data_IF_084182985190
#
_entry.id   IF_084182985190
#
_cell.length_a   1.000
_cell.length_b   1.000
_cell.length_c   1.000
_cell.angle_alpha   90.00
_cell.angle_beta   90.00
_cell.angle_gamma   90.00
#
_symmetry.space_group_name_H-M   'P 1'
#
loop_
_entity.id
_entity.type
_entity.pdbx_description
1 polymer ?
#
# COMPACT_ATOMS: atom_id res chain seq x y z
N UNK A 1 -19.38 -0.76 -0.91
CA UNK A 1 -17.97 -1.87 -1.42
C UNK A 1 -16.95 -1.56 0.14
N UNK A 2 -16.41 -2.57 0.32
CA UNK A 2 -15.52 -2.94 1.28
C UNK A 2 -14.38 -4.35 0.62
N UNK A 3 -13.23 -3.78 0.74
CA UNK A 3 -12.49 -4.48 0.01
C UNK A 3 -11.19 -5.06 1.60
N UNK A 4 -10.89 -5.74 1.75
CA UNK A 4 -9.35 -6.05 2.83
C UNK A 4 -8.81 -6.94 2.14
N UNK A 5 -7.07 -6.67 1.92
CA UNK A 5 -6.38 -7.81 1.22
C UNK A 5 -4.96 -7.59 2.31
N UNK A 6 -4.01 -8.80 2.55
CA UNK A 6 -3.07 -9.04 3.40
C UNK A 6 -2.22 -9.55 2.30
N UNK A 7 -1.09 -9.25 2.16
CA UNK A 7 0.10 -10.00 1.05
C UNK A 7 1.46 -9.73 1.85
N UNK A 8 1.96 -11.01 1.46
CA UNK A 8 3.82 -11.04 1.71
C UNK A 8 4.06 -10.74 0.84
N UNK A 9 5.85 -10.48 0.77
CA UNK A 9 6.62 -10.33 -0.37
C UNK A 9 7.87 -10.26 0.41
N UNK A 10 9.08 -10.81 -0.88
CA UNK A 10 9.68 -10.61 -0.77
C UNK A 10 10.81 -10.08 -1.70
N UNK A 11 11.80 -9.36 -0.81
CA UNK A 11 12.07 -8.09 -2.14
C UNK A 11 13.93 -8.04 -2.21
N UNK A 12 14.23 -8.05 -3.29
CA UNK A 12 15.87 -8.15 -3.07
C UNK A 12 16.10 -6.35 -3.00
N UNK A 13 17.33 -6.28 -2.20
CA UNK A 13 18.13 -4.93 -1.94
C UNK A 13 19.49 -5.24 -2.72
N UNK A 14 20.24 -4.04 -3.14
CA UNK A 14 21.35 -4.12 -3.65
C UNK A 14 22.43 -4.05 -2.34
N UNK A 15 22.00 -3.34 -1.62
CA UNK A 15 22.86 -3.38 -0.24
C UNK A 15 22.91 -4.36 0.73
N UNK A 16 23.75 -3.67 1.81
CA UNK A 16 23.63 -4.48 3.08
C UNK A 16 22.43 -4.69 3.60
N UNK A 17 22.73 -5.26 4.97
CA UNK A 17 21.95 -5.09 5.95
C UNK A 17 21.26 -3.34 6.31
N UNK A 18 22.05 -2.94 7.38
CA UNK A 18 21.98 -1.53 7.01
C UNK A 18 21.59 -0.78 6.13
N UNK A 19 21.69 -0.53 5.01
CA UNK A 19 21.68 0.12 4.17
C UNK A 19 19.99 -0.31 3.69
N UNK A 20 19.77 -1.64 3.72
CA UNK A 20 18.45 -1.76 3.51
C UNK A 20 17.61 -1.51 4.65
N UNK A 21 17.98 -1.71 5.81
CA UNK A 21 17.14 -0.94 7.05
C UNK A 21 16.86 0.71 6.67
N UNK A 22 17.89 1.10 6.50
CA UNK A 22 18.12 2.94 6.10
C UNK A 22 17.12 3.13 4.69
N UNK A 23 17.16 2.67 3.77
CA UNK A 23 15.93 2.46 2.78
C UNK A 23 14.72 2.39 3.11
N UNK A 24 14.21 1.31 4.35
CA UNK A 24 12.66 0.91 4.90
C UNK A 24 12.31 2.14 5.52
N UNK A 25 12.83 2.60 6.08
CA UNK A 25 12.83 3.66 7.21
C UNK A 25 12.45 5.04 6.34
N UNK A 26 13.05 5.66 5.10
CA UNK A 26 12.70 6.15 4.83
C UNK A 26 11.43 5.96 3.87
N UNK A 27 10.07 6.07 3.93
CA UNK A 27 9.43 5.97 3.35
C UNK A 27 9.16 6.70 2.10
N UNK A 28 9.55 8.12 1.96
CA UNK A 28 9.37 8.79 0.36
C UNK A 28 9.81 8.25 -0.72
N UNK A 29 11.45 7.34 -0.15
CA UNK A 29 12.13 6.47 -1.04
C UNK A 29 11.47 4.95 -1.63
N UNK A 30 11.67 4.19 -0.24
CA UNK A 30 10.78 3.33 -0.28
C UNK A 30 9.26 2.93 -0.57
N UNK A 31 8.51 3.83 -0.79
CA UNK A 31 7.32 4.04 -1.40
C UNK A 31 6.77 5.17 -2.95
N UNK A 32 7.78 5.67 -3.25
CA UNK A 32 7.92 6.70 -3.39
C UNK A 32 7.44 6.70 -4.92
N UNK A 33 7.83 4.75 -5.51
CA UNK A 33 7.71 4.38 -7.25
C UNK A 33 6.56 2.94 -7.07
N UNK A 34 6.05 3.07 -6.08
CA UNK A 34 4.09 2.68 -5.97
C UNK A 34 3.26 3.26 -6.33
N UNK A 35 2.95 3.14 -7.86
CA UNK A 35 2.21 3.28 -8.80
C UNK A 35 0.50 4.06 -8.21
N UNK A 36 0.28 3.67 -6.93
CA UNK A 36 -1.34 3.99 -6.81
C UNK A 36 -0.95 4.56 -5.56
N UNK A 37 -0.08 4.47 -5.29
CA UNK A 37 0.09 5.58 -3.62
C UNK A 37 0.78 6.50 -4.17
N UNK A 38 -0.12 7.45 -4.13
CA UNK A 38 0.07 9.10 -4.49
C UNK A 38 0.48 9.96 -3.63
N UNK A 39 0.69 11.51 -3.80
CA UNK A 39 0.99 12.42 -2.82
C UNK A 39 1.32 12.48 -1.74
N UNK A 40 2.48 11.38 -1.71
CA UNK A 40 3.19 11.11 -0.46
C UNK A 40 3.90 12.46 0.34
N UNK A 41 3.26 12.41 1.70
CA UNK A 41 3.69 13.07 2.42
C UNK A 41 4.75 12.38 3.43
N UNK A 42 5.53 12.30 4.24
CA UNK A 42 5.95 12.05 5.39
C UNK A 42 6.42 13.85 6.19
N UNK A 43 6.07 13.57 7.62
CA UNK A 43 6.02 14.76 8.49
C UNK A 43 6.09 13.64 9.47
N UNK A 44 7.61 13.97 10.25
CA UNK A 44 8.18 12.90 11.62
C UNK A 44 7.77 11.64 11.06
N UNK A 45 7.29 11.23 11.95
CA UNK A 45 6.31 9.77 12.36
C UNK A 45 4.95 9.13 11.47
N UNK A 46 4.70 10.29 10.71
CA UNK A 46 3.17 10.63 10.35
C UNK A 46 3.66 10.79 8.97
N UNK A 47 2.84 9.48 8.04
CA UNK A 47 3.02 9.28 6.76
C UNK A 47 1.28 9.43 6.24
N UNK A 48 1.21 10.45 5.24
CA UNK A 48 -0.06 10.88 4.41
C UNK A 48 0.45 10.06 2.83
N UNK A 49 -1.11 9.84 2.25
CA UNK A 49 -0.89 9.70 0.71
C UNK A 49 -2.48 8.99 0.30
N UNK A 50 -2.29 9.50 -0.78
CA UNK A 50 -3.55 8.96 -1.57
C UNK A 50 -3.43 7.49 -2.42
N UNK A 51 -4.54 6.67 -2.00
CA UNK A 51 -4.66 5.28 -2.68
C UNK A 51 -5.48 5.30 -3.70
N UNK A 52 -5.54 5.57 -5.03
CA UNK A 52 -5.73 5.90 -6.36
C UNK A 52 -6.12 4.36 -6.35
N UNK A 53 -7.70 4.21 -6.69
CA UNK A 53 -8.70 3.24 -6.60
C UNK A 53 -9.54 2.97 -7.44
N UNK A 54 -9.60 2.45 -8.93
CA UNK A 54 -10.77 2.54 -9.75
C UNK A 54 -12.10 2.12 -9.21
N UNK A 55 -13.27 3.14 -9.02
CA UNK A 55 -14.42 2.39 -8.57
C UNK A 55 -15.52 2.26 -9.79
N UNK A 56 -16.20 1.11 -9.49
CA UNK A 56 -17.04 1.11 -11.02
C UNK A 56 -17.92 2.19 -10.74
N UNK A 57 -18.61 2.81 -11.98
CA UNK A 57 -18.92 3.79 -12.43
C UNK A 57 -19.12 5.31 -11.50
N UNK A 58 -17.78 5.48 -11.28
CA UNK A 58 -17.11 6.71 -10.61
C UNK A 58 -15.82 7.19 -10.77
N UNK A 59 -15.13 6.12 -11.46
CA UNK A 59 -14.06 6.03 -12.15
C UNK A 59 -13.04 5.90 -11.37
N UNK A 60 -11.52 7.06 -11.47
CA UNK A 60 -10.46 6.89 -10.51
C UNK A 60 -10.78 7.45 -9.25
N UNK A 61 -11.22 6.71 -7.87
CA UNK A 61 -10.83 7.45 -6.92
C UNK A 61 -9.76 7.90 -6.10
N UNK A 62 -9.61 8.89 -5.47
CA UNK A 62 -8.34 8.86 -5.03
C UNK A 62 -8.48 8.86 -3.05
N UNK A 63 -8.45 8.11 -2.48
CA UNK A 63 -8.48 7.61 -0.70
C UNK A 63 -7.58 8.03 -0.25
N UNK A 64 -7.67 8.96 0.69
CA UNK A 64 -6.52 9.35 1.77
C UNK A 64 -6.34 7.92 2.93
N UNK A 65 -4.87 8.10 3.36
CA UNK A 65 -4.69 7.13 4.07
C UNK A 65 -3.61 8.07 5.15
N UNK A 66 -3.99 7.28 6.11
CA UNK A 66 -2.65 7.76 7.22
C UNK A 66 -2.27 7.04 8.06
N UNK A 67 -0.82 6.82 8.06
CA UNK A 67 -0.22 5.48 9.03
C UNK A 67 0.70 6.23 9.73
N UNK A 68 0.93 5.53 11.07
CA UNK A 68 2.36 6.56 11.65
C UNK A 68 3.44 5.10 11.74
N UNK A 69 4.51 5.71 11.24
CA UNK A 69 5.87 4.56 11.31
C UNK A 69 6.44 4.56 12.37
N UNK A 70 6.81 3.12 12.50
CA UNK A 70 7.41 2.97 13.55
C UNK A 70 8.85 2.07 13.69
N UNK A 71 10.08 2.27 14.07
CA UNK A 71 11.23 1.94 13.63
C UNK A 71 11.25 0.74 14.56
N UNK A 72 11.84 -0.59 13.92
CA UNK A 72 12.50 -1.52 14.95
C UNK A 72 13.58 -2.08 14.50
N UNK A 73 14.04 -2.86 15.33
CA UNK A 73 15.73 -3.35 14.86
C UNK A 73 15.75 -3.79 13.83
N UNK A 74 15.03 -4.37 12.88
CA UNK A 74 15.82 -4.66 11.48
C UNK A 74 14.65 -4.03 10.66
N UNK A 75 14.02 -3.36 10.82
CA UNK A 75 13.52 -2.40 9.36
C UNK A 75 12.29 -1.22 9.96
N UNK A 76 10.92 -1.23 9.60
CA UNK A 76 10.08 -0.30 10.07
C UNK A 76 8.92 -1.34 9.77
N UNK A 77 7.58 -0.53 10.41
CA UNK A 77 6.58 -0.41 10.22
C UNK A 77 5.58 0.48 10.38
N UNK A 78 4.53 0.48 9.42
CA UNK A 78 3.35 1.41 9.52
C UNK A 78 2.23 0.84 9.92
N UNK A 79 1.94 1.71 11.18
CA UNK A 79 0.39 1.39 11.33
C UNK A 79 -0.51 2.12 11.32
N UNK A 80 -1.85 1.81 10.39
CA UNK A 80 -2.90 2.21 9.79
C UNK A 80 -3.32 2.99 11.13
N UNK A 81 -3.35 4.52 10.69
CA UNK A 81 -4.97 4.89 11.73
C UNK A 81 -6.42 4.86 11.11
N UNK A 82 -7.10 4.43 11.82
CA UNK A 82 -8.42 4.29 11.66
C UNK A 82 -9.15 5.60 10.58
N UNK A 83 -9.99 5.18 9.89
CA UNK A 83 -11.04 6.04 9.19
C UNK A 83 -11.99 5.54 8.97
N UNK A 84 -12.79 6.85 9.00
CA UNK A 84 -14.66 6.91 9.13
C UNK A 84 -14.93 7.65 7.48
N UNK A 85 -16.16 7.35 7.55
CA UNK A 85 -16.82 8.38 6.52
C UNK A 85 -17.49 7.46 4.85
N UNK A 86 -17.69 8.27 3.99
CA UNK A 86 -17.79 7.60 2.75
C UNK A 86 -17.27 6.50 1.89
N UNK A 87 -15.87 7.31 2.36
CA UNK A 87 -14.92 6.96 1.37
C UNK A 87 -13.43 6.96 1.72
N UNK A 88 -12.71 5.81 2.67
CA UNK A 88 -11.38 5.76 3.54
C UNK A 88 -10.86 4.51 2.72
N UNK A 89 -9.43 4.43 3.35
CA UNK A 89 -8.61 3.75 2.57
C UNK A 89 -7.41 3.72 4.15
N UNK A 90 -6.96 2.19 4.30
CA UNK A 90 -5.79 2.18 5.45
C UNK A 90 -4.55 1.51 4.76
N UNK A 91 -3.88 2.06 5.22
CA UNK A 91 -2.44 1.03 4.82
C UNK A 91 -1.54 0.93 5.99
N UNK A 92 -1.31 -0.54 6.42
CA UNK A 92 -0.62 -1.05 7.46
C UNK A 92 0.69 -1.49 6.77
N UNK A 93 1.97 -1.95 7.31
CA UNK A 93 3.04 -2.97 6.44
C UNK A 93 3.82 -3.06 7.76
N UNK A 94 4.61 -3.94 7.63
CA UNK A 94 6.16 -4.61 8.40
C UNK A 94 6.91 -4.95 7.74
N UNK A 95 7.91 -4.26 7.35
CA UNK A 95 9.41 -3.86 6.80
C UNK A 95 10.33 -5.06 7.69
N UNK A 96 11.01 -6.25 7.53
CA UNK A 96 12.31 -6.80 8.34
C UNK A 96 13.24 -6.94 7.17
N UNK A 97 14.26 -6.85 7.19
CA UNK A 97 15.41 -6.90 6.59
C UNK A 97 16.30 -8.31 7.40
N UNK A 98 16.88 -8.86 6.05
CA UNK A 98 17.87 -10.10 6.34
C UNK A 98 19.01 -10.17 5.58
N UNK A 99 19.74 -10.86 5.87
CA UNK A 99 21.17 -11.17 4.73
C UNK A 99 20.73 -11.93 4.01
N UNK A 100 21.34 -11.41 2.62
CA UNK A 100 21.45 -12.57 1.24
C UNK A 100 23.11 -12.56 1.14
N UNK A 101 23.20 -13.88 0.07
CA UNK A 101 24.40 -13.92 -0.30
C UNK A 101 24.70 -12.53 -1.14
N UNK A 102 24.23 -11.96 -1.54
CA UNK A 102 24.19 -10.96 -2.54
C UNK A 102 23.53 -9.15 -2.00
N UNK A 103 23.89 -8.36 -1.56
CA UNK A 103 23.37 -7.49 -0.59
C UNK A 103 22.22 -8.31 0.35
N UNK A 104 20.86 -7.70 0.25
CA UNK A 104 19.77 -8.35 1.20
C UNK A 104 18.37 -8.48 0.58
N UNK A 105 17.89 -9.33 1.70
CA UNK A 105 16.38 -9.43 1.56
C UNK A 105 15.32 -8.72 2.60
N UNK A 106 14.33 -8.06 1.77
CA UNK A 106 13.64 -7.82 2.85
C UNK A 106 12.08 -8.23 2.46
N UNK A 107 11.63 -8.58 3.58
CA UNK A 107 10.04 -9.34 3.77
C UNK A 107 9.08 -8.17 4.16
N UNK A 108 8.12 -7.88 3.11
CA UNK A 108 7.35 -6.70 3.46
C UNK A 108 6.00 -7.78 3.68
N UNK A 109 5.08 -7.56 4.68
CA UNK A 109 3.65 -7.97 5.28
C UNK A 109 3.18 -6.34 4.89
N UNK A 110 1.92 -6.45 3.97
CA UNK A 110 1.12 -5.64 3.76
C UNK A 110 -0.07 -5.61 4.22
N UNK A 111 -1.07 -4.72 4.44
CA UNK A 111 -2.37 -5.08 4.71
C UNK A 111 -2.84 -3.42 4.25
N UNK A 112 -3.94 -3.72 2.99
CA UNK A 112 -4.33 -2.49 2.69
C UNK A 112 -6.36 -2.77 3.02
N UNK A 113 -6.85 -1.59 3.22
CA UNK A 113 -8.29 -2.22 3.34
C UNK A 113 -9.23 -0.75 2.55
N UNK A 114 -10.35 -0.95 2.06
CA UNK A 114 -10.56 0.42 1.62
C UNK A 114 -12.03 -0.21 1.58
N UNK A 115 -12.86 1.24 1.83
CA UNK A 115 -14.35 1.46 1.92
C UNK A 115 -14.67 2.79 1.10
N UNK A 116 -15.78 1.87 -0.05
CA UNK A 116 -16.28 3.18 -0.91
C UNK A 116 -18.49 2.93 -0.49
N UNK A 117 -18.92 3.99 -0.03
CA UNK A 117 -19.99 4.16 0.24
C UNK A 117 -20.76 4.61 -1.81
N UNK A 118 -21.51 3.22 -2.14
CA UNK A 118 -21.89 3.47 -3.36
C UNK A 118 -23.84 3.89 -3.28
N UNK A 119 -23.82 4.55 -4.66
CA UNK A 119 -25.43 5.39 -4.52
C UNK A 119 -26.04 4.25 -4.35
N UNK A 120 -27.44 4.51 -3.41
CA UNK A 120 -28.66 3.90 -3.24
C UNK A 120 -28.80 2.30 -4.31
N UNK A 121 -28.76 1.21 -4.24
CA UNK A 121 -28.15 0.12 -4.19
C UNK A 121 -29.50 -0.26 -5.51
N UNK A 122 -31.08 0.52 -5.44
CA UNK A 122 -32.05 0.31 -5.47
C UNK A 122 -32.11 0.96 -7.27
N UNK A 123 -31.66 2.34 -7.11
CA UNK A 123 -31.30 2.52 -8.77
C UNK A 123 -30.96 2.08 -9.46
N UNK A 124 -30.02 1.21 -8.88
CA UNK A 124 -29.02 0.61 -10.10
C UNK A 124 -28.52 -0.62 -10.18
N UNK A 125 -30.20 -1.48 -9.98
CA UNK A 125 -30.19 -2.68 -9.39
C UNK A 125 -29.71 -3.57 -8.88
N UNK A 126 -30.11 -3.38 -7.67
CA UNK A 126 -29.99 -4.21 -6.24
C UNK A 126 -28.63 -4.75 -6.05
N UNK A 127 -28.92 -6.06 -5.12
CA UNK A 127 -28.01 -7.01 -5.31
C UNK A 127 -26.94 -7.35 -6.66
N UNK A 128 -27.54 -7.17 -7.77
CA UNK A 128 -26.52 -7.67 -9.03
C UNK A 128 -25.41 -6.54 -9.41
N UNK A 129 -25.99 -5.30 -8.86
CA UNK A 129 -25.14 -4.38 -8.64
C UNK A 129 -24.21 -4.14 -7.83
N UNK A 130 -24.34 -4.24 -6.29
CA UNK A 130 -23.68 -4.80 -5.62
C UNK A 130 -22.31 -5.52 -5.60
N UNK A 131 -22.68 -6.90 -6.48
CA UNK A 131 -21.76 -7.63 -6.36
C UNK A 131 -20.69 -7.68 -7.48
N UNK A 132 -21.54 -7.07 -8.88
CA UNK A 132 -20.99 -6.17 -9.95
C UNK A 132 -19.56 -5.36 -9.19
N UNK A 133 -19.86 -4.83 -8.22
CA UNK A 133 -19.38 -3.19 -8.00
C UNK A 133 -17.98 -4.02 -6.76
N UNK A 134 -18.29 -5.25 -6.28
CA UNK A 134 -17.35 -5.86 -5.22
C UNK A 134 -16.79 -6.53 -5.78
N UNK A 135 -16.85 -7.39 -7.45
CA UNK A 135 -15.89 -8.24 -7.96
C UNK A 135 -15.13 -7.04 -8.62
N UNK A 136 -15.24 -5.54 -8.88
CA UNK A 136 -14.50 -4.89 -9.71
C UNK A 136 -13.46 -4.30 -8.81
N UNK A 137 -13.97 -4.25 -7.76
CA UNK A 137 -13.22 -3.52 -6.31
C UNK A 137 -12.16 -4.26 -5.99
N UNK A 138 -12.63 -5.80 -5.89
CA UNK A 138 -11.49 -6.93 -5.53
C UNK A 138 -10.27 -6.90 -6.60
N UNK A 139 -10.77 -6.74 -7.94
CA UNK A 139 -9.78 -6.74 -9.20
C UNK A 139 -9.10 -6.03 -9.08
N UNK A 140 -9.46 -3.89 -8.73
CA UNK A 140 -8.41 -3.49 -8.47
C UNK A 140 -7.75 -3.38 -7.57
N UNK A 141 -8.09 -3.83 -6.42
CA UNK A 141 -6.82 -3.88 -5.12
C UNK A 141 -6.20 -5.11 -5.53
N UNK A 142 -6.71 -6.24 -6.11
CA UNK A 142 -5.78 -7.12 -6.85
C UNK A 142 -4.40 -6.75 -7.30
N UNK A 143 -4.74 -5.87 -8.54
CA UNK A 143 -3.57 -5.18 -9.41
C UNK A 143 -3.04 -4.48 -8.63
N UNK A 144 -3.33 -3.79 -7.82
CA UNK A 144 -2.49 -3.47 -6.32
C UNK A 144 -1.19 -3.78 -5.79
N UNK A 145 -1.92 -5.50 -5.51
CA UNK A 145 -1.17 -6.36 -4.95
C UNK A 145 -0.15 -6.86 -5.51
N UNK A 146 -0.18 -6.89 -7.05
CA UNK A 146 0.93 -7.55 -8.42
C UNK A 146 1.80 -5.93 -8.07
N UNK A 147 1.20 -4.56 -8.29
CA UNK A 147 2.37 -3.61 -8.49
C UNK A 147 3.08 -2.89 -7.30
N UNK A 148 2.23 -3.50 -5.88
CA UNK A 148 3.35 -2.45 -4.81
C UNK A 148 4.72 -3.39 -4.74
N UNK A 149 5.35 -4.92 -5.34
CA UNK A 149 6.33 -5.11 -4.88
C UNK A 149 7.36 -4.47 -6.05
N UNK A 150 6.79 -4.76 -7.51
CA UNK A 150 7.41 -4.09 -8.31
C UNK A 150 7.95 -2.10 -7.91
N UNK A 151 7.47 -1.80 -7.17
CA UNK A 151 7.20 -0.12 -7.16
C UNK A 151 8.71 -0.17 -5.95
N UNK A 152 8.31 -0.75 -5.12
CA UNK A 152 9.29 -1.04 -4.31
C UNK A 152 10.62 -1.65 -4.61
N UNK A 153 10.82 -2.40 -5.45
CA UNK A 153 11.84 -3.28 -6.37
C UNK A 153 12.75 -2.12 -6.84
N UNK A 154 11.81 -1.58 -7.89
CA UNK A 154 12.15 -0.12 -8.66
C UNK A 154 13.01 0.67 -7.73
N UNK A 155 12.22 1.35 -6.85
CA UNK A 155 13.33 2.16 -5.45
C UNK A 155 14.27 1.73 -4.84
N UNK A 156 14.38 0.05 -4.92
CA UNK A 156 15.75 -0.74 -4.04
C UNK A 156 16.42 -0.63 -5.39
N UNK A 157 16.02 -1.01 -6.42
CA UNK A 157 17.17 -0.72 -7.86
C UNK A 157 17.92 0.41 -8.04
N UNK A 158 17.10 1.59 -8.13
CA UNK A 158 17.64 2.95 -7.80
C UNK A 158 18.53 3.30 -6.82
N UNK A 159 18.86 2.25 -6.10
CA UNK A 159 20.10 2.75 -4.57
C UNK A 159 21.21 1.92 -5.15
N UNK A 160 21.53 1.34 -6.10
CA UNK A 160 23.18 0.97 -7.06
C UNK A 160 24.04 1.91 -7.70
N UNK A 161 23.70 3.46 -7.25
CA UNK A 161 24.39 4.04 -7.91
C UNK A 161 25.44 4.35 -7.50
#
# INVERSE_FOLDING_TARGET
VQVDVSRRYVIAHPGDVDAAITFLRDVQRSLGRVPFIRNLRVTGDTVRADLAVDVPFLGQQLLDFESRLEMHERGARLIATPREGRAWATVAGDGTVNPAPVGSMIEYALEISVFVALPASEKWGGKAFEKMAQATAEKAIERMTLEFPRGVAAAAQAERV
#
